data_IF_834503942256
#
_entry.id   IF_834503942256
#
_cell.length_a   1.000
_cell.length_b   1.000
_cell.length_c   1.000
_cell.angle_alpha   90.00
_cell.angle_beta   90.00
_cell.angle_gamma   90.00
#
_symmetry.space_group_name_H-M   'P 1'
#
loop_
_entity.id
_entity.type
_entity.pdbx_description
1 polymer ?
#
# COMPACT_ATOMS: atom_id res chain seq x y z
N UNK A 1 -63.10 6.06 23.73
CA UNK A 1 -61.82 7.26 23.10
C UNK A 1 -60.88 5.83 22.97
N UNK A 2 -59.83 5.76 22.00
CA UNK A 2 -58.87 5.06 21.42
C UNK A 2 -57.69 5.71 21.34
N UNK A 3 -56.62 5.32 22.54
CA UNK A 3 -55.49 6.17 22.17
C UNK A 3 -54.07 5.91 21.49
N UNK A 4 -54.24 6.33 20.15
CA UNK A 4 -52.80 6.00 19.51
C UNK A 4 -51.30 6.19 19.86
N UNK A 5 -50.80 5.23 20.31
CA UNK A 5 -49.05 5.28 20.58
C UNK A 5 -48.61 5.42 19.53
N UNK A 6 -47.55 6.49 19.13
CA UNK A 6 -47.19 6.53 17.45
C UNK A 6 -45.69 5.95 18.35
N UNK A 7 -44.92 5.10 17.52
CA UNK A 7 -43.89 4.39 17.97
C UNK A 7 -42.86 5.11 16.99
N UNK A 8 -42.22 6.52 17.49
CA UNK A 8 -41.31 6.93 16.68
C UNK A 8 -39.82 5.96 16.52
N UNK A 9 -39.62 5.21 15.94
CA UNK A 9 -38.12 4.41 15.42
C UNK A 9 -37.49 5.15 14.98
N UNK A 10 -36.43 6.08 16.23
CA UNK A 10 -35.42 7.05 15.82
C UNK A 10 -34.66 6.04 14.91
N UNK A 11 -34.36 5.77 13.46
CA UNK A 11 -33.27 5.05 12.90
C UNK A 11 -31.51 5.68 12.69
N UNK A 12 -30.52 4.98 14.23
CA UNK A 12 -29.72 5.53 13.84
C UNK A 12 -28.92 5.28 12.97
N UNK A 13 -28.16 5.97 12.39
CA UNK A 13 -27.12 5.72 11.23
C UNK A 13 -26.10 5.83 11.84
N UNK A 14 -25.92 4.72 11.61
CA UNK A 14 -23.86 4.48 11.94
C UNK A 14 -23.03 4.66 11.16
N UNK A 15 -22.94 5.66 11.05
CA UNK A 15 -21.51 6.24 10.17
C UNK A 15 -20.18 5.83 10.36
N UNK A 16 -20.20 4.29 10.14
CA UNK A 16 -19.16 4.01 9.81
C UNK A 16 -17.75 4.48 9.29
N UNK A 17 -17.27 5.91 10.11
CA UNK A 17 -15.92 6.24 9.48
C UNK A 17 -14.89 5.03 9.56
N UNK A 18 -15.02 4.87 7.99
CA UNK A 18 -13.56 4.18 7.99
C UNK A 18 -12.21 4.97 8.18
N UNK A 19 -11.86 4.81 8.86
CA UNK A 19 -10.32 5.59 9.11
C UNK A 19 -9.67 4.74 7.78
N UNK A 20 -9.22 4.59 7.03
CA UNK A 20 -8.56 3.63 6.38
C UNK A 20 -6.93 3.66 6.81
N UNK A 21 -6.77 2.71 7.63
CA UNK A 21 -5.48 2.45 8.73
C UNK A 21 -4.28 1.83 7.30
N UNK A 22 -2.67 3.42 7.85
CA UNK A 22 -1.96 2.95 6.73
C UNK A 22 -0.97 1.80 7.60
N UNK A 23 -0.51 0.65 7.15
CA UNK A 23 0.04 -0.32 7.72
C UNK A 23 1.52 -0.03 7.03
N UNK A 24 2.42 0.13 7.91
CA UNK A 24 3.76 -0.04 7.52
C UNK A 24 4.77 -1.14 7.47
N UNK A 25 5.12 -2.12 6.65
CA UNK A 25 5.70 -3.39 6.85
C UNK A 25 7.09 -3.10 6.34
N UNK A 26 8.08 -3.55 7.43
CA UNK A 26 9.41 -4.11 7.12
C UNK A 26 9.67 -5.45 6.87
N UNK A 27 10.01 -5.81 5.70
CA UNK A 27 10.67 -7.22 5.05
C UNK A 27 9.52 -7.91 3.82
N UNK A 28 9.47 -8.61 3.43
CA UNK A 28 9.14 -9.28 1.96
C UNK A 28 7.44 -10.16 2.41
N UNK A 29 6.52 -9.56 3.36
CA UNK A 29 5.49 -9.84 3.39
C UNK A 29 4.80 -8.58 3.91
N UNK A 30 3.51 -8.66 2.65
CA UNK A 30 2.80 -7.48 3.11
C UNK A 30 1.25 -7.97 3.21
N UNK A 31 1.03 -7.85 4.66
CA UNK A 31 -0.50 -7.86 4.81
C UNK A 31 -1.90 -7.14 5.06
N UNK A 32 -2.68 -7.44 4.23
CA UNK A 32 -3.58 -6.13 3.75
C UNK A 32 -5.15 -6.44 3.98
N UNK A 33 -6.11 -5.56 4.97
CA UNK A 33 -7.60 -6.37 4.56
C UNK A 33 -7.95 -5.59 3.09
N UNK A 34 -8.97 -6.45 2.78
CA UNK A 34 -9.26 -5.96 1.23
C UNK A 34 -9.96 -4.56 1.63
N UNK A 35 -10.27 -3.82 0.67
CA UNK A 35 -9.86 -2.11 0.68
C UNK A 35 -9.82 -1.07 0.88
N UNK A 36 -8.49 -1.93 2.13
CA UNK A 36 -7.21 -0.98 2.65
C UNK A 36 -6.14 -0.99 1.88
N UNK A 37 -5.28 0.37 2.26
CA UNK A 37 -4.11 -0.22 1.63
C UNK A 37 -2.98 0.10 2.86
N UNK A 38 -1.99 -0.60 2.36
CA UNK A 38 -0.37 -1.05 2.96
C UNK A 38 0.75 -0.34 2.57
N UNK A 39 1.69 -0.52 2.73
CA UNK A 39 2.74 0.55 2.04
C UNK A 39 3.98 -0.30 2.82
N UNK A 40 5.40 -0.63 2.20
CA UNK A 40 6.71 -0.94 1.99
C UNK A 40 7.51 -0.16 2.37
N UNK A 41 8.28 0.24 3.24
CA UNK A 41 9.50 1.20 2.88
C UNK A 41 10.71 0.48 2.47
N UNK A 42 11.49 1.37 1.44
CA UNK A 42 12.39 0.89 0.88
C UNK A 42 13.45 2.24 0.69
N UNK A 43 14.83 1.96 1.33
CA UNK A 43 15.72 2.55 1.17
C UNK A 43 16.38 3.35 -0.74
N UNK A 44 16.33 4.27 -1.02
CA UNK A 44 17.04 4.68 -1.96
C UNK A 44 18.48 5.53 -2.49
N UNK A 45 19.18 5.39 -3.23
CA UNK A 45 20.06 6.83 -3.18
C UNK A 45 19.38 7.00 -4.66
N UNK A 46 18.16 8.52 -4.47
CA UNK A 46 18.03 8.93 -5.13
C UNK A 46 18.83 10.22 -6.07
N UNK A 47 19.63 10.34 -4.92
CA UNK A 47 20.46 11.03 -5.52
C UNK A 47 21.48 10.59 -6.79
N UNK A 48 21.67 9.26 -6.74
CA UNK A 48 22.80 8.35 -7.10
C UNK A 48 21.74 8.01 -8.70
N UNK A 49 20.42 8.35 -8.57
CA UNK A 49 19.82 8.08 -9.57
C UNK A 49 18.81 7.09 -9.23
N UNK A 50 19.04 6.34 -8.36
CA UNK A 50 18.36 5.32 -8.37
C UNK A 50 17.07 5.18 -7.86
N UNK A 51 16.06 4.38 -7.93
CA UNK A 51 14.90 4.45 -7.98
C UNK A 51 14.56 2.58 -7.74
N UNK A 52 13.42 2.59 -6.41
CA UNK A 52 12.42 1.00 -6.55
C UNK A 52 11.36 1.31 -7.55
N UNK A 53 11.24 0.48 -8.12
CA UNK A 53 10.17 0.36 -9.59
C UNK A 53 9.43 -1.11 -9.47
N UNK A 54 8.46 -1.41 -9.81
CA UNK A 54 7.23 -2.30 -9.76
C UNK A 54 7.93 -3.19 -11.13
N UNK A 55 8.29 -4.18 -10.95
CA UNK A 55 8.77 -4.78 -12.51
C UNK A 55 7.71 -6.24 -12.78
N UNK A 56 6.96 -6.36 -12.53
CA UNK A 56 5.91 -7.72 -12.37
C UNK A 56 4.53 -7.42 -11.21
N UNK A 57 3.60 -6.71 -11.78
CA UNK A 57 2.44 -6.15 -11.19
C UNK A 57 2.08 -7.99 -10.57
N UNK A 58 1.63 -7.73 -9.28
CA UNK A 58 0.71 -8.83 -8.40
C UNK A 58 -0.44 -8.84 -9.51
N UNK A 59 -1.31 -10.24 -9.48
CA UNK A 59 -2.30 -10.43 -9.50
C UNK A 59 -3.25 -8.95 -9.15
N UNK A 60 -3.55 -8.25 -10.03
CA UNK A 60 -4.06 -6.87 -10.09
C UNK A 60 -5.53 -7.02 -9.15
N UNK A 61 -6.38 -8.55 -9.58
CA UNK A 61 -7.25 -8.70 -8.82
C UNK A 61 -8.23 -8.85 -7.38
N UNK A 62 -6.08 -9.23 -6.96
CA UNK A 62 -5.94 -9.09 -5.45
C UNK A 62 -5.35 -7.98 -5.25
N UNK A 63 -4.11 -7.55 -5.62
CA UNK A 63 -4.11 -6.22 -4.96
C UNK A 63 -3.17 -5.67 -6.02
N UNK A 64 -3.46 -3.93 -6.03
CA UNK A 64 -2.64 -3.24 -6.75
C UNK A 64 -1.93 -2.42 -6.19
N UNK A 65 -0.94 -1.72 -6.97
CA UNK A 65 -0.10 -0.73 -6.84
C UNK A 65 -0.39 0.50 -6.72
N UNK A 66 -0.54 0.98 -6.14
CA UNK A 66 -1.16 2.67 -6.01
C UNK A 66 -0.34 3.61 -5.87
N UNK A 67 0.73 3.50 -5.83
CA UNK A 67 1.98 4.73 -6.36
C UNK A 67 3.20 4.72 -4.98
N UNK A 68 3.77 5.34 -5.23
CA UNK A 68 5.16 5.74 -4.35
C UNK A 68 5.41 7.01 -3.51
N UNK A 69 5.45 7.30 -2.83
CA UNK A 69 6.06 8.52 -2.28
C UNK A 69 7.51 8.95 -2.06
N UNK A 70 8.41 9.86 -1.96
CA UNK A 70 9.71 9.47 -1.28
C UNK A 70 9.91 10.33 -0.64
N UNK A 71 10.43 10.22 0.35
CA UNK A 71 10.66 11.21 1.32
C UNK A 71 12.72 11.03 1.49
N UNK A 72 13.01 12.26 1.26
CA UNK A 72 14.47 12.47 0.89
C UNK A 72 15.37 12.67 2.64
N UNK A 73 15.91 12.40 2.78
CA UNK A 73 16.86 12.45 3.96
C UNK A 73 17.23 14.09 4.10
N UNK A 74 17.41 14.34 5.20
CA UNK A 74 17.41 15.67 5.84
C UNK A 74 18.95 16.70 4.53
N UNK A 75 20.17 16.00 4.87
CA UNK A 75 21.07 16.12 3.75
C UNK A 75 20.99 15.86 2.57
N UNK A 76 21.32 16.42 1.39
CA UNK A 76 21.31 16.13 -0.13
C UNK A 76 22.14 14.63 0.13
N UNK A 77 22.66 13.96 0.83
CA UNK A 77 23.64 12.63 0.89
C UNK A 77 22.91 11.79 1.51
N UNK A 78 21.93 11.84 2.11
CA UNK A 78 21.42 10.97 3.14
C UNK A 78 20.73 10.52 2.14
N UNK A 79 20.50 9.19 2.25
CA UNK A 79 19.35 7.85 1.89
C UNK A 79 18.35 8.15 1.82
N UNK A 80 17.21 8.21 0.52
CA UNK A 80 15.81 8.38 0.82
C UNK A 80 15.43 7.13 0.85
N UNK A 81 13.91 7.48 1.88
CA UNK A 81 12.67 6.51 1.80
C UNK A 81 11.70 6.47 0.88
N UNK A 82 11.62 5.60 0.46
CA UNK A 82 10.27 5.40 -1.10
C UNK A 82 9.49 4.68 -0.33
N UNK A 83 8.26 4.91 -0.17
CA UNK A 83 6.70 4.43 0.46
C UNK A 83 6.14 3.89 -0.91
N UNK A 84 6.22 2.58 -1.00
CA UNK A 84 5.50 1.69 -1.89
C UNK A 84 4.23 1.44 -1.44
N UNK A 85 3.40 2.19 -1.93
CA UNK A 85 1.58 1.70 -1.59
C UNK A 85 1.14 0.53 -2.17
N UNK A 86 0.08 -0.30 -1.61
CA UNK A 86 -0.87 -1.01 -1.87
C UNK A 86 -1.85 -1.48 -1.99
N UNK A 87 -3.04 -1.15 -2.28
CA UNK A 87 -4.27 -1.64 -2.30
C UNK A 87 -4.70 -3.01 -2.24
N UNK A 88 -5.23 -3.47 -1.34
CA UNK A 88 -5.58 -5.01 -0.95
C UNK A 88 -7.24 -4.67 -2.00
N UNK A 89 -7.45 -5.29 -3.00
CA UNK A 89 -8.90 -5.23 -3.80
C UNK A 89 -10.31 -6.56 -3.27
N UNK A 90 -9.12 -7.89 -3.11
CA UNK A 90 -9.64 -8.99 -2.86
C UNK A 90 -9.23 -10.25 -2.19
N UNK A 91 -9.44 -10.79 -1.18
CA UNK A 91 -8.96 -11.89 -0.33
C UNK A 91 -8.50 -13.14 -1.17
N UNK A 92 -6.98 -13.13 -0.41
CA UNK A 92 -5.97 -13.80 -1.96
C UNK A 92 -4.43 -13.43 -1.47
N UNK A 93 -3.75 -14.30 -2.55
CA UNK A 93 -2.38 -13.94 -2.02
C UNK A 93 -1.54 -13.78 -3.55
N UNK A 94 -1.09 -12.96 -3.21
CA UNK A 94 -0.37 -12.71 -4.66
C UNK A 94 1.44 -12.02 -4.72
N UNK A 95 2.05 -12.17 -5.94
CA UNK A 95 3.38 -11.92 -5.57
C UNK A 95 4.10 -10.68 -6.15
N UNK A 96 4.15 -9.74 -5.56
CA UNK A 96 4.96 -8.48 -6.79
C UNK A 96 6.71 -8.45 -6.84
N UNK A 97 7.12 -8.33 -7.85
CA UNK A 97 8.83 -8.19 -8.17
C UNK A 97 8.86 -6.47 -7.70
N UNK A 98 9.77 -6.05 -7.39
CA UNK A 98 10.55 -4.47 -7.35
C UNK A 98 11.85 -4.51 -7.70
N UNK A 99 12.55 -4.09 -8.47
CA UNK A 99 13.62 -3.99 -9.11
C UNK A 99 14.00 -2.49 -8.63
N UNK A 100 15.71 -2.28 -8.24
CA UNK A 100 16.27 -1.06 -7.83
C UNK A 100 16.43 -0.83 -9.08
N UNK A 101 16.50 0.02 -9.67
CA UNK A 101 17.33 -0.08 -11.05
C UNK A 101 17.67 1.82 -10.91
N UNK A 102 18.82 2.14 -11.92
CA UNK A 102 19.61 3.50 -12.59
C UNK A 102 18.47 3.98 -13.30
N UNK A 103 17.88 5.05 -13.12
CA UNK A 103 17.59 6.33 -14.15
C UNK A 103 18.13 5.46 -15.94
N UNK A 104 17.17 5.23 -16.88
CA UNK A 104 17.97 5.16 -18.16
C UNK A 104 18.59 3.50 -18.06
N UNK A 105 18.93 2.94 -17.04
CA UNK A 105 19.49 1.75 -17.16
C UNK A 105 18.00 0.60 -17.14
N UNK A 106 18.29 -0.33 -18.05
CA UNK A 106 17.39 -1.74 -18.13
C UNK A 106 17.35 -3.02 -17.79
N UNK A 107 19.01 -2.54 -16.40
CA UNK A 107 19.03 -3.42 -16.01
C UNK A 107 18.73 -3.66 -14.05
N UNK A 108 18.22 -4.53 -13.18
CA UNK A 108 18.09 -4.06 -12.08
C UNK A 108 19.35 -4.33 -11.25
N UNK A 109 19.87 -3.36 -10.65
CA UNK A 109 20.75 -3.39 -9.75
C UNK A 109 20.28 -4.27 -8.21
N UNK A 110 19.40 -4.34 -7.81
CA UNK A 110 18.78 -5.18 -6.87
C UNK A 110 17.44 -5.87 -7.05
N UNK A 111 16.84 -6.88 -6.94
CA UNK A 111 15.53 -7.35 -7.15
C UNK A 111 15.07 -7.83 -5.78
N UNK A 112 13.79 -7.78 -5.14
CA UNK A 112 13.32 -7.66 -4.20
C UNK A 112 11.68 -8.27 -4.59
N UNK A 113 11.36 -9.53 -4.05
CA UNK A 113 9.87 -9.91 -4.17
C UNK A 113 9.36 -9.97 -2.72
N UNK A 114 8.00 -9.61 -3.32
CA UNK A 114 7.04 -9.45 -1.68
C UNK A 114 5.78 -10.12 -1.90
N UNK A 115 5.32 -10.94 -0.86
CA UNK A 115 4.22 -11.86 -1.16
C UNK A 115 3.62 -10.91 -0.33
N UNK A 116 2.67 -10.57 -0.87
CA UNK A 116 1.43 -10.07 -0.69
C UNK A 116 0.16 -10.82 -0.18
N UNK A 117 -0.42 -10.55 0.99
CA UNK A 117 -1.74 -11.21 1.40
C UNK A 117 -3.01 -10.50 1.66
N UNK A 118 -3.91 -10.83 1.10
CA UNK A 118 -5.46 -9.71 1.47
C UNK A 118 -6.42 -11.06 2.17
N UNK A 119 -6.33 -10.23 3.15
CA UNK A 119 -7.73 -11.12 4.11
C UNK A 119 -9.29 -10.35 4.22
#
# INVERSE_FOLDING_TARGET
MKSIKIVIIISLSFFLVSCSGYQNYKGDNLVISAGNTASINMTADTFGGYDWIVASNSDETIAVFEGKETVNGEKKSDPAEQILKFKGLKKGKTIITLNYVKKGDLIAHKTRTINISVY
#
